data_IF_038673647375
#
_entry.id   IF_038673647375
#
_cell.length_a   1.000
_cell.length_b   1.000
_cell.length_c   1.000
_cell.angle_alpha   90.00
_cell.angle_beta   90.00
_cell.angle_gamma   90.00
#
_symmetry.space_group_name_H-M   'P 1'
#
loop_
_entity.id
_entity.type
_entity.pdbx_description
1 polymer ?
#
# COMPACT_ATOMS: atom_id res chain seq x y z
N UNK A 1 48.91 46.59 -2.90
CA UNK A 1 47.61 47.33 -3.21
C UNK A 1 46.35 45.95 -2.53
N UNK A 2 45.95 46.09 -1.00
CA UNK A 2 44.77 44.87 -0.79
C UNK A 2 43.75 45.25 -1.29
N UNK A 3 42.90 43.82 -1.48
CA UNK A 3 41.62 43.77 -1.63
C UNK A 3 40.95 42.84 -0.53
N UNK A 4 40.60 43.48 0.30
CA UNK A 4 39.58 42.93 1.53
C UNK A 4 38.66 41.46 1.31
N UNK A 5 38.72 40.65 2.46
CA UNK A 5 37.53 39.78 2.67
C UNK A 5 36.68 40.60 3.36
N UNK A 6 35.38 39.69 2.33
CA UNK A 6 34.26 40.35 3.33
C UNK A 6 32.66 39.35 2.79
N UNK A 7 32.41 38.73 3.44
CA UNK A 7 31.42 38.03 4.38
C UNK A 7 30.85 36.74 3.17
N UNK A 8 30.79 35.80 3.61
CA UNK A 8 29.67 34.62 2.85
C UNK A 8 28.77 34.61 4.06
N UNK A 9 27.69 35.12 4.50
CA UNK A 9 26.89 35.07 5.75
C UNK A 9 25.37 33.98 4.69
N UNK A 10 25.73 32.75 5.36
CA UNK A 10 24.20 32.31 6.23
C UNK A 10 22.94 32.32 5.09
N UNK A 11 22.53 31.29 4.76
CA UNK A 11 21.27 31.17 3.76
C UNK A 11 20.68 29.87 4.37
N UNK A 12 20.74 29.35 5.31
CA UNK A 12 19.64 27.81 6.16
C UNK A 12 18.29 28.38 5.88
N UNK A 13 17.63 27.86 4.45
CA UNK A 13 16.35 28.09 4.27
C UNK A 13 15.93 26.53 4.71
N UNK A 14 14.85 27.02 5.94
CA UNK A 14 13.95 25.90 6.66
C UNK A 14 12.77 25.76 5.73
N UNK A 15 12.79 25.09 6.06
CA UNK A 15 11.21 23.82 5.15
C UNK A 15 10.17 24.73 6.39
N UNK A 16 9.18 25.76 5.86
CA UNK A 16 8.28 26.32 6.77
C UNK A 16 6.91 24.72 5.78
N UNK A 17 6.75 24.01 7.26
CA UNK A 17 5.81 23.62 7.59
C UNK A 17 4.62 24.80 7.54
N UNK A 18 4.18 24.91 5.91
CA UNK A 18 2.75 24.79 5.22
C UNK A 18 1.55 24.66 6.15
N UNK A 19 0.89 24.94 7.54
CA UNK A 19 -0.27 24.32 8.14
C UNK A 19 -1.20 25.49 7.10
N UNK A 20 -2.08 24.64 6.12
CA UNK A 20 -3.24 25.30 5.79
C UNK A 20 -4.21 24.97 6.12
N UNK A 21 -4.63 25.40 7.15
CA UNK A 21 -5.89 26.02 7.06
C UNK A 21 -7.09 26.87 6.56
N UNK A 22 -7.96 26.04 5.29
CA UNK A 22 -8.53 27.37 4.25
C UNK A 22 -9.36 26.58 3.76
N UNK A 23 -10.77 26.20 3.53
CA UNK A 23 -10.97 25.97 2.39
C UNK A 23 -10.72 26.77 1.07
N UNK A 24 -10.42 26.10 0.00
CA UNK A 24 -10.13 26.55 -0.76
C UNK A 24 -10.52 25.83 -2.53
N UNK A 25 -11.47 25.32 -2.49
CA UNK A 25 -12.30 24.69 -3.84
C UNK A 25 -11.44 24.81 -5.26
N UNK A 26 -10.01 25.57 -5.16
CA UNK A 26 -9.71 25.46 -6.71
C UNK A 26 -8.00 24.94 -6.27
N UNK A 27 -8.07 24.07 -5.87
CA UNK A 27 -6.87 22.89 -5.93
C UNK A 27 -6.99 21.97 -7.29
N UNK A 28 -6.44 22.04 -8.38
CA UNK A 28 -6.45 21.14 -9.47
C UNK A 28 -5.58 20.00 -9.13
N UNK A 29 -6.26 18.89 -9.95
CA UNK A 29 -5.23 17.33 -9.88
C UNK A 29 -4.12 17.83 -9.54
N UNK A 30 -3.27 17.00 -8.49
CA UNK A 30 -1.95 16.62 -8.41
C UNK A 30 -1.31 15.07 -8.41
N UNK A 31 -0.85 15.00 -9.50
CA UNK A 31 -0.87 13.93 -9.68
C UNK A 31 -2.00 12.92 -9.95
N UNK A 32 -2.80 11.65 -9.39
CA UNK A 32 -3.50 10.93 -9.10
C UNK A 32 -4.63 11.35 -7.69
N UNK A 33 -4.29 12.76 -7.74
CA UNK A 33 -5.31 12.93 -6.22
C UNK A 33 -6.30 13.79 -6.98
N UNK A 34 -7.69 13.52 -6.99
CA UNK A 34 -8.69 13.84 -7.38
C UNK A 34 -9.61 14.50 -6.39
N UNK A 35 -9.93 16.23 -6.24
CA UNK A 35 -10.69 16.26 -5.36
C UNK A 35 -10.15 16.18 -3.53
N UNK A 36 -8.76 15.63 -3.63
CA UNK A 36 -8.31 15.21 -2.07
C UNK A 36 -8.50 14.18 -2.23
N UNK A 37 -8.93 12.57 -2.85
CA UNK A 37 -9.06 11.36 -2.64
C UNK A 37 -8.09 10.92 -3.34
N UNK A 38 -6.94 10.18 -2.70
CA UNK A 38 -5.51 9.97 -3.81
C UNK A 38 -5.78 8.62 -4.62
N UNK A 39 -5.70 8.25 -5.38
CA UNK A 39 -5.98 6.86 -5.92
C UNK A 39 -4.58 6.68 -6.14
N UNK A 40 -4.38 5.54 -5.81
CA UNK A 40 -3.32 4.05 -5.90
C UNK A 40 -3.54 3.56 -6.46
N UNK A 41 -2.12 2.32 -6.90
CA UNK A 41 -2.14 0.77 -6.88
C UNK A 41 -1.37 0.05 -6.47
N UNK A 42 -2.13 -0.86 -5.57
CA UNK A 42 -0.93 -1.90 -5.05
C UNK A 42 -0.44 -2.31 -6.41
N UNK A 43 0.96 -2.94 -6.38
CA UNK A 43 1.92 -3.18 -7.67
C UNK A 43 2.00 -4.88 -8.00
N UNK A 44 0.44 -5.86 -7.09
CA UNK A 44 0.91 -6.84 -7.80
C UNK A 44 -0.90 -6.93 -8.62
N UNK A 45 -1.06 -5.78 -8.96
CA UNK A 45 -1.80 -5.24 -10.36
C UNK A 45 -1.58 -5.97 -11.45
N UNK A 46 0.49 -5.73 -11.23
CA UNK A 46 0.90 -5.28 -12.77
C UNK A 46 1.50 -7.11 -12.50
N UNK A 47 0.80 -7.60 -11.80
CA UNK A 47 1.50 -9.54 -11.48
C UNK A 47 1.93 -10.38 -13.14
N UNK A 48 1.25 -9.95 -14.07
CA UNK A 48 1.07 -10.44 -15.13
C UNK A 48 1.92 -10.01 -16.23
N UNK A 49 2.80 -8.99 -15.83
CA UNK A 49 3.71 -7.79 -16.50
C UNK A 49 5.29 -8.88 -16.34
N UNK A 50 6.41 -8.43 -17.52
CA UNK A 50 7.98 -8.77 -16.70
C UNK A 50 8.18 -8.03 -15.27
N UNK A 51 8.74 -8.89 -15.16
CA UNK A 51 9.46 -8.26 -13.98
C UNK A 51 11.04 -7.96 -14.36
N UNK A 52 11.51 -6.89 -13.72
CA UNK A 52 13.02 -5.88 -13.91
C UNK A 52 12.90 -4.81 -12.88
N UNK A 53 13.83 -4.37 -13.11
CA UNK A 53 14.64 -2.80 -12.25
C UNK A 53 13.70 -1.77 -13.61
N UNK A 54 13.35 -1.44 -12.55
CA UNK A 54 12.22 0.32 -13.20
C UNK A 54 11.43 -0.68 -14.13
N UNK A 55 10.95 -1.53 -14.27
CA UNK A 55 9.77 -2.18 -14.44
C UNK A 55 8.16 -1.82 -14.19
N UNK A 56 8.15 -2.14 -13.00
CA UNK A 56 6.87 -1.17 -11.86
C UNK A 56 6.98 -0.18 -11.85
N UNK A 57 7.99 0.90 -11.92
CA UNK A 57 7.54 2.33 -11.70
C UNK A 57 7.52 2.69 -12.98
N UNK A 58 8.12 1.99 -14.47
CA UNK A 58 7.47 2.41 -15.70
C UNK A 58 6.22 2.05 -16.00
N UNK A 59 5.17 0.89 -15.63
CA UNK A 59 3.90 0.79 -15.40
C UNK A 59 3.05 1.23 -14.49
N UNK A 60 3.71 2.16 -13.51
CA UNK A 60 3.06 3.15 -12.24
C UNK A 60 2.89 4.48 -13.05
N UNK A 61 3.63 4.87 -13.76
CA UNK A 61 3.62 5.88 -14.42
C UNK A 61 2.90 5.96 -16.07
N UNK A 62 3.14 4.62 -16.62
CA UNK A 62 2.23 4.45 -17.58
C UNK A 62 0.57 4.28 -17.19
N UNK A 63 0.12 4.09 -16.05
CA UNK A 63 -0.94 3.68 -15.70
C UNK A 63 -1.34 5.57 -15.01
N UNK A 64 -0.25 6.44 -15.17
CA UNK A 64 -1.34 7.59 -14.65
C UNK A 64 -0.96 7.52 -13.24
N UNK A 65 -0.52 7.12 -12.36
CA UNK A 65 -0.80 7.23 -11.19
C UNK A 65 0.80 7.93 -10.21
N UNK A 66 0.25 8.21 -9.19
CA UNK A 66 1.37 8.85 -8.08
C UNK A 66 1.41 8.53 -6.71
N UNK A 67 0.58 7.49 -6.43
CA UNK A 67 0.72 6.69 -5.04
C UNK A 67 0.83 5.61 -5.25
N UNK A 68 1.58 4.40 -4.63
CA UNK A 68 1.64 3.02 -4.44
C UNK A 68 1.13 2.41 -3.64
N UNK A 69 1.33 1.36 -2.96
CA UNK A 69 1.33 0.30 -2.54
C UNK A 69 2.47 -1.16 -3.00
N UNK A 70 3.56 -1.14 -2.10
CA UNK A 70 4.96 -1.12 -3.18
C UNK A 70 4.94 -3.06 -3.00
N UNK A 71 4.76 -4.10 -3.52
CA UNK A 71 5.33 -4.79 -3.36
C UNK A 71 6.88 -5.22 -2.85
N UNK A 72 7.03 -6.40 -2.18
CA UNK A 72 8.42 -6.47 -1.27
C UNK A 72 9.49 -6.91 -2.50
N UNK A 73 8.82 -7.73 -3.25
CA UNK A 73 9.64 -8.19 -4.47
C UNK A 73 9.63 -7.33 -5.72
N UNK A 74 9.20 -6.31 -5.54
CA UNK A 74 9.25 -5.08 -6.46
C UNK A 74 10.19 -4.10 -6.51
N UNK A 75 10.45 -3.72 -5.16
CA UNK A 75 11.45 -2.84 -4.42
C UNK A 75 12.55 -3.71 -4.90
N UNK A 76 12.46 -4.59 -4.06
CA UNK A 76 13.77 -5.85 -3.94
C UNK A 76 14.67 -5.62 -5.49
N UNK A 77 13.60 -5.99 -6.21
CA UNK A 77 14.12 -6.03 -7.49
C UNK A 77 14.88 -4.97 -7.66
N UNK A 78 14.26 -3.99 -7.56
CA UNK A 78 14.43 -2.34 -8.46
C UNK A 78 16.19 -2.05 -7.25
N UNK A 79 16.24 -2.66 -5.95
CA UNK A 79 17.40 -2.46 -5.02
C UNK A 79 18.69 -3.78 -5.52
N UNK A 80 18.40 -4.47 -6.45
CA UNK A 80 19.18 -5.47 -7.32
C UNK A 80 19.47 -6.51 -6.55
N UNK A 81 17.98 -6.82 -6.10
CA UNK A 81 18.38 -8.75 -5.61
C UNK A 81 18.20 -9.61 -7.13
N UNK A 82 18.59 -10.64 -6.23
CA UNK A 82 19.17 -12.18 -7.34
C UNK A 82 17.34 -12.20 -7.65
N UNK A 83 16.54 -12.13 -7.65
CA UNK A 83 15.14 -11.89 -8.71
C UNK A 83 14.92 -11.50 -9.36
N UNK A 84 14.14 -12.60 -10.70
CA UNK A 84 13.42 -12.54 -11.80
C UNK A 84 12.23 -13.01 -12.37
N UNK A 85 11.41 -13.49 -10.91
CA UNK A 85 10.09 -13.87 -10.91
C UNK A 85 9.33 -13.62 -9.44
N UNK A 86 8.21 -13.44 -9.93
CA UNK A 86 7.26 -13.46 -8.42
C UNK A 86 7.79 -14.45 -7.38
N UNK A 87 7.66 -13.93 -6.04
CA UNK A 87 8.54 -14.90 -4.93
C UNK A 87 7.19 -16.35 -4.84
N UNK A 88 6.25 -16.33 -4.87
CA UNK A 88 5.77 -17.56 -4.94
C UNK A 88 5.96 -18.93 -5.97
N UNK A 89 6.73 -18.17 -7.47
CA UNK A 89 7.02 -19.12 -8.42
C UNK A 89 8.67 -19.44 -8.33
N UNK A 90 9.08 -19.47 -7.05
CA UNK A 90 10.67 -19.34 -6.46
C UNK A 90 10.48 -20.76 -6.23
N UNK A 91 11.99 -21.41 -6.72
CA UNK A 91 12.50 -22.45 -5.94
C UNK A 91 12.80 -22.53 -4.33
N UNK A 92 12.81 -23.55 -3.75
CA UNK A 92 13.84 -23.11 -2.48
C UNK A 92 15.22 -22.44 -2.34
N UNK A 93 15.69 -22.59 -3.18
CA UNK A 93 16.89 -22.27 -3.29
C UNK A 93 17.42 -21.24 -3.68
N UNK A 94 16.31 -20.24 -4.76
CA UNK A 94 15.60 -19.39 -4.96
C UNK A 94 15.56 -18.44 -4.04
N UNK A 95 14.70 -18.93 -2.91
CA UNK A 95 14.30 -18.52 -1.78
C UNK A 95 15.43 -18.03 -1.12
N UNK A 96 16.24 -19.12 -0.29
CA UNK A 96 17.36 -19.35 0.38
C UNK A 96 18.37 -18.34 -0.27
N UNK A 97 18.90 -18.10 -1.52
CA UNK A 97 19.50 -16.86 -1.97
C UNK A 97 18.64 -15.78 -1.67
N UNK A 98 17.53 -15.30 -2.03
CA UNK A 98 16.87 -14.13 -1.79
C UNK A 98 17.30 -13.82 -0.10
N UNK A 99 17.05 -14.70 0.66
CA UNK A 99 16.97 -14.75 2.22
C UNK A 99 18.15 -14.16 2.70
N UNK A 100 19.53 -14.92 2.16
CA UNK A 100 20.85 -14.69 2.12
C UNK A 100 21.29 -12.95 1.76
N UNK A 101 20.30 -12.52 0.72
CA UNK A 101 20.80 -11.24 0.04
C UNK A 101 20.12 -9.99 0.79
N UNK A 102 19.23 -10.82 1.01
CA UNK A 102 18.00 -9.43 2.38
C UNK A 102 19.09 -9.23 3.80
N UNK A 103 19.85 -10.04 4.09
CA UNK A 103 20.51 -10.25 5.43
C UNK A 103 22.10 -9.46 5.20
N UNK A 104 22.33 -9.06 3.84
CA UNK A 104 23.59 -8.29 3.40
C UNK A 104 23.34 -7.09 2.46
N UNK A 105 22.02 -6.40 2.22
CA UNK A 105 21.58 -6.20 1.49
C UNK A 105 21.79 -3.99 1.90
N UNK A 106 22.51 -3.62 1.15
CA UNK A 106 23.14 -2.12 1.72
C UNK A 106 21.51 -1.46 1.33
N UNK A 107 21.28 -0.67 2.61
CA UNK A 107 20.08 0.02 2.89
C UNK A 107 20.54 1.76 1.50
N UNK A 108 21.66 1.70 1.29
CA UNK A 108 21.78 2.97 -0.10
C UNK A 108 20.98 2.51 -1.17
N UNK A 109 20.83 1.23 -1.56
CA UNK A 109 20.06 1.10 -2.91
C UNK A 109 18.87 0.97 -2.58
N UNK A 110 17.96 1.25 -1.42
CA UNK A 110 16.51 1.63 -1.52
C UNK A 110 16.49 2.74 -1.62
N UNK A 111 17.70 3.68 -0.60
CA UNK A 111 17.61 5.31 -0.69
C UNK A 111 17.32 5.37 -2.68
N UNK A 112 17.95 4.88 -2.90
CA UNK A 112 18.20 4.97 -4.61
C UNK A 112 17.05 4.61 -5.30
N UNK A 113 16.74 3.62 -4.64
CA UNK A 113 14.88 3.52 -5.33
C UNK A 113 13.87 4.26 -5.16
N UNK A 114 14.11 4.72 -3.69
CA UNK A 114 13.38 5.93 -3.24
C UNK A 114 13.21 7.16 -4.04
N UNK A 115 14.75 7.99 -4.52
CA UNK A 115 15.21 8.78 -5.18
C UNK A 115 14.05 8.55 -6.24
N UNK A 116 14.52 7.96 -7.01
CA UNK A 116 14.11 7.23 -8.33
C UNK A 116 12.65 7.38 -8.47
N UNK A 117 11.67 7.25 -7.38
CA UNK A 117 9.92 7.19 -7.63
C UNK A 117 9.93 8.12 -6.90
N UNK A 118 10.80 9.21 -5.83
CA UNK A 118 10.33 10.68 -5.85
C UNK A 118 10.23 11.27 -7.18
N UNK A 119 11.60 11.21 -7.84
CA UNK A 119 12.24 12.67 -8.84
C UNK A 119 10.82 12.15 -10.20
N UNK A 120 10.33 10.59 -10.22
CA UNK A 120 8.82 10.39 -10.84
C UNK A 120 7.62 11.27 -10.06
N UNK A 121 7.98 11.72 -8.80
CA UNK A 121 6.38 12.16 -8.54
C UNK A 121 5.91 11.02 -7.98
N UNK A 122 6.61 9.77 -7.62
CA UNK A 122 5.43 8.67 -7.30
C UNK A 122 6.07 8.27 -5.73
N UNK A 123 5.05 8.53 -5.04
CA UNK A 123 5.01 8.37 -3.82
C UNK A 123 4.59 6.64 -3.52
N UNK A 124 5.37 6.07 -2.54
CA UNK A 124 5.52 5.02 -1.94
C UNK A 124 5.03 5.23 -0.71
N UNK A 125 3.44 5.17 -0.26
CA UNK A 125 2.79 5.35 0.84
C UNK A 125 3.02 4.01 2.05
N UNK A 126 2.86 2.89 1.43
CA UNK A 126 2.95 1.11 2.07
C UNK A 126 4.00 0.54 0.98
N UNK A 127 4.80 -0.32 1.88
CA UNK A 127 5.56 -1.68 1.36
C UNK A 127 4.95 -2.72 1.97
N UNK A 128 4.45 -3.67 0.91
CA UNK A 128 3.96 -5.33 1.30
C UNK A 128 4.55 -6.46 1.35
N UNK A 129 4.70 -6.52 3.10
CA UNK A 129 5.55 -7.54 3.05
C UNK A 129 4.94 -8.86 4.19
N UNK A 130 4.34 -9.81 2.95
CA UNK A 130 3.19 -10.40 3.52
C UNK A 130 3.44 -11.04 4.53
N UNK A 131 4.75 -12.10 5.07
CA UNK A 131 5.51 -12.71 5.88
C UNK A 131 5.91 -12.20 7.25
N UNK A 132 5.70 -10.36 7.00
CA UNK A 132 6.02 -9.89 8.55
C UNK A 132 5.63 -10.09 9.62
N UNK A 133 6.24 -10.38 10.64
CA UNK A 133 5.82 -11.38 12.44
C UNK A 133 5.38 -12.61 12.13
N UNK A 134 5.80 -13.48 11.08
CA UNK A 134 5.73 -14.52 11.00
C UNK A 134 7.23 -15.67 12.02
N UNK A 135 6.21 -16.34 12.87
CA UNK A 135 7.26 -17.04 13.87
C UNK A 135 8.53 -17.15 13.40
N UNK A 136 8.43 -17.78 12.03
CA UNK A 136 10.06 -18.81 11.19
C UNK A 136 10.76 -17.63 11.14
N UNK A 137 10.57 -15.97 10.80
CA UNK A 137 11.18 -15.28 10.40
C UNK A 137 12.01 -14.81 11.96
N UNK A 138 13.90 -14.85 11.75
CA UNK A 138 14.66 -14.55 12.60
C UNK A 138 14.48 -12.78 12.94
N UNK A 139 15.08 -12.56 14.05
CA UNK A 139 15.12 -10.45 14.51
C UNK A 139 15.64 -10.19 13.38
N UNK A 140 16.89 -10.35 12.64
CA UNK A 140 17.42 -9.75 11.64
C UNK A 140 16.75 -9.79 10.40
N UNK A 141 16.05 -10.74 9.91
CA UNK A 141 15.15 -10.55 8.59
C UNK A 141 13.73 -9.90 9.45
N UNK A 142 13.11 -9.40 10.15
CA UNK A 142 12.40 -8.93 10.94
C UNK A 142 13.02 -7.32 10.54
N UNK A 143 14.43 -6.76 10.83
CA UNK A 143 14.68 -5.75 11.38
C UNK A 143 14.83 -5.07 9.64
N UNK A 144 14.94 -6.51 8.75
CA UNK A 144 15.41 -6.04 7.27
C UNK A 144 14.55 -5.25 7.00
N UNK A 145 12.82 -5.95 7.04
CA UNK A 145 11.74 -5.51 6.12
C UNK A 145 11.56 -4.12 7.21
N UNK A 146 11.60 -3.87 8.18
CA UNK A 146 11.33 -2.71 8.53
C UNK A 146 12.09 -1.55 8.07
N UNK A 147 13.11 -1.98 7.99
CA UNK A 147 14.44 -1.03 7.72
C UNK A 147 14.04 -0.60 6.17
N UNK A 148 13.97 -1.55 5.04
CA UNK A 148 13.65 -1.56 3.96
C UNK A 148 12.36 0.01 3.98
N UNK A 149 11.08 -0.70 4.20
CA UNK A 149 9.77 0.34 4.36
C UNK A 149 10.21 1.72 5.13
N UNK A 150 10.92 2.05 6.35
CA UNK A 150 11.34 3.11 6.73
C UNK A 150 12.22 3.93 5.97
N UNK A 151 13.53 2.96 4.78
CA UNK A 151 14.25 3.85 4.07
C UNK A 151 13.41 4.42 2.69
N UNK A 152 11.99 3.50 2.16
CA UNK A 152 11.29 4.11 1.21
C UNK A 152 10.42 4.77 1.81
N UNK A 153 10.46 5.52 2.58
CA UNK A 153 9.54 6.24 3.38
C UNK A 153 7.88 6.11 3.68
N UNK A 154 7.92 4.74 3.49
CA UNK A 154 6.44 4.51 4.10
C UNK A 154 5.78 4.13 5.37
N UNK A 155 4.67 4.84 5.51
CA UNK A 155 4.04 5.23 6.37
C UNK A 155 3.42 3.61 7.22
N UNK A 156 3.17 2.78 6.53
CA UNK A 156 2.91 1.55 6.46
C UNK A 156 3.73 -0.18 6.27
N UNK A 157 3.63 -0.79 6.63
CA UNK A 157 3.85 -2.19 6.09
C UNK A 157 2.48 -2.90 6.38
N UNK A 158 2.08 -3.90 4.93
CA UNK A 158 0.98 -4.10 5.22
C UNK A 158 1.23 -6.46 5.01
N UNK A 159 0.40 -6.66 5.56
CA UNK A 159 0.56 -8.21 5.60
C UNK A 159 -1.03 -8.43 5.93
N UNK A 160 -1.41 -9.80 5.72
CA UNK A 160 -2.34 -10.59 6.16
C UNK A 160 -3.23 -10.77 7.26
N UNK A 161 -4.41 -10.43 6.94
CA UNK A 161 -4.52 -10.27 8.80
C UNK A 161 -4.50 -11.98 9.44
N UNK A 162 -4.48 -12.46 10.87
CA UNK A 162 -4.30 -13.12 11.36
C UNK A 162 -5.99 -13.98 11.21
N UNK A 163 -5.88 -15.42 11.01
CA UNK A 163 -6.98 -16.23 10.96
C UNK A 163 -8.08 -15.84 12.23
N UNK A 164 -9.06 -14.84 12.07
CA UNK A 164 -10.39 -14.14 12.94
C UNK A 164 -10.18 -14.89 14.30
N UNK A 165 -10.72 -16.71 13.75
CA UNK A 165 -11.00 -17.64 14.88
C UNK A 165 -10.06 -17.85 16.09
N UNK A 166 -8.91 -17.32 15.46
CA UNK A 166 -7.71 -17.47 16.56
C UNK A 166 -7.05 -16.15 16.61
N UNK A 167 -7.50 -15.01 16.77
CA UNK A 167 -6.63 -13.89 17.16
C UNK A 167 -5.90 -13.70 18.54
N UNK A 168 -6.75 -13.96 19.59
CA UNK A 168 -5.68 -14.44 20.86
C UNK A 168 -4.13 -15.49 20.65
N UNK A 169 -4.66 -16.51 19.79
CA UNK A 169 -3.85 -17.33 19.66
C UNK A 169 -2.43 -16.85 19.03
N UNK A 170 -2.61 -16.06 17.92
CA UNK A 170 -1.72 -15.59 17.14
C UNK A 170 -1.33 -14.21 18.01
N UNK A 171 -1.97 -13.71 18.36
CA UNK A 171 -1.23 -12.81 19.76
C UNK A 171 0.04 -13.31 20.44
N UNK A 172 -0.86 -14.57 21.18
CA UNK A 172 0.63 -14.83 21.97
C UNK A 172 2.06 -15.34 20.98
N UNK A 173 1.56 -16.24 19.89
CA UNK A 173 2.56 -16.81 19.27
C UNK A 173 3.57 -15.64 17.86
N UNK A 174 2.92 -14.93 17.98
CA UNK A 174 3.80 -13.92 17.10
C UNK A 174 3.25 -12.49 17.04
N UNK A 175 2.26 -12.09 17.60
CA UNK A 175 1.73 -10.47 17.86
C UNK A 175 2.58 -9.87 18.55
N UNK A 176 2.74 -10.15 19.61
CA UNK A 176 3.52 -9.57 20.10
C UNK A 176 4.82 -9.13 19.96
N UNK A 177 5.52 -10.06 19.07
CA UNK A 177 6.67 -9.96 18.81
C UNK A 177 7.12 -9.11 17.64
N UNK A 178 5.78 -8.94 17.10
CA UNK A 178 5.28 -7.95 16.10
C UNK A 178 5.02 -6.55 16.03
N UNK A 179 4.17 -6.49 17.56
CA UNK A 179 4.03 -5.16 17.88
C UNK A 179 5.63 -4.29 18.37
N UNK A 180 6.72 -5.39 18.94
CA UNK A 180 7.50 -5.12 19.70
C UNK A 180 8.49 -4.03 18.37
N UNK A 181 8.12 -4.58 17.63
CA UNK A 181 9.00 -4.09 16.07
C UNK A 181 8.38 -3.10 15.65
N UNK A 182 7.31 -2.83 15.59
CA UNK A 182 6.25 -1.62 15.19
C UNK A 182 7.00 -0.79 16.11
N UNK A 183 7.18 -0.72 17.50
CA UNK A 183 7.25 0.32 17.92
C UNK A 183 8.80 1.09 18.14
N UNK A 184 10.00 -0.53 18.11
CA UNK A 184 10.98 -0.21 17.88
C UNK A 184 11.14 0.60 16.72
N UNK A 185 10.71 0.57 15.08
CA UNK A 185 10.59 1.10 14.44
C UNK A 185 9.65 2.07 14.23
N UNK A 186 8.99 2.59 14.67
CA UNK A 186 7.69 3.37 14.76
C UNK A 186 6.92 3.34 13.39
N UNK A 187 6.64 2.36 13.10
CA UNK A 187 6.09 1.47 11.68
C UNK A 187 4.87 1.31 11.97
N UNK A 188 3.61 2.05 11.68
CA UNK A 188 2.30 0.99 11.44
C UNK A 188 2.43 -0.12 10.68
N UNK A 189 1.26 -1.39 11.67
CA UNK A 189 1.18 -2.62 10.56
C UNK A 189 -0.06 -2.99 10.14
N UNK A 190 -0.28 -2.98 9.13
CA UNK A 190 -1.74 -2.50 8.34
C UNK A 190 -2.36 -4.11 8.08
N UNK A 191 -3.34 -4.75 8.32
CA UNK A 191 -3.83 -6.08 8.10
C UNK A 191 -5.05 -6.02 7.25
N UNK A 192 -4.17 -6.56 6.44
CA UNK A 192 -4.78 -6.75 4.77
C UNK A 192 -6.13 -8.22 4.97
N UNK A 193 -7.18 -7.59 4.63
CA UNK A 193 -8.28 -8.73 5.01
C UNK A 193 -8.93 -9.54 3.24
N UNK A 194 -8.95 -10.30 3.30
CA UNK A 194 -9.63 -11.45 2.49
C UNK A 194 -10.94 -12.05 2.48
N UNK A 195 -11.46 -13.01 2.36
CA UNK A 195 -12.90 -13.28 2.62
C UNK A 195 -13.29 -13.77 4.01
N UNK A 196 -12.13 -13.76 4.63
CA UNK A 196 -12.44 -14.51 6.13
C UNK A 196 -12.79 -13.42 7.06
N UNK A 197 -13.12 -12.18 6.86
CA UNK A 197 -13.32 -11.40 7.72
C UNK A 197 -14.79 -10.48 8.03
N UNK A 198 -15.25 -10.17 9.09
CA UNK A 198 -16.33 -9.45 8.59
C UNK A 198 -16.06 -8.14 9.97
N UNK A 199 -17.07 -7.43 10.31
CA UNK A 199 -17.16 -6.46 10.99
C UNK A 199 -17.14 -6.50 11.99
N UNK A 200 -17.25 -7.55 13.13
CA UNK A 200 -16.34 -8.26 14.47
C UNK A 200 -15.30 -8.34 14.20
N UNK A 201 -14.63 -8.62 13.33
CA UNK A 201 -13.64 -8.60 13.68
C UNK A 201 -12.34 -8.06 13.73
N UNK A 202 -12.72 -6.60 13.48
CA UNK A 202 -11.88 -5.33 13.64
C UNK A 202 -12.60 -4.48 15.00
N UNK A 203 -13.40 -5.30 15.57
CA UNK A 203 -14.12 -4.46 16.81
C UNK A 203 -13.67 -5.38 18.15
N UNK A 204 -13.13 -6.39 17.19
CA UNK A 204 -12.17 -7.72 18.60
C UNK A 204 -10.94 -6.78 18.73
N UNK A 205 -10.29 -7.57 19.58
CA UNK A 205 -9.52 -7.16 20.51
C UNK A 205 -8.03 -6.64 19.31
N UNK A 206 -8.07 -7.27 18.02
CA UNK A 206 -6.82 -6.88 17.46
C UNK A 206 -6.56 -5.90 17.09
N UNK A 207 -6.88 -4.64 17.01
CA UNK A 207 -6.67 -3.15 16.84
C UNK A 207 -6.27 -2.96 18.46
N UNK A 208 -6.54 -3.88 19.92
CA UNK A 208 -6.70 -3.34 21.04
C UNK A 208 -4.97 -3.41 21.45
N UNK A 209 -4.65 -4.25 20.95
CA UNK A 209 -2.82 -4.94 20.87
C UNK A 209 -2.06 -4.04 20.89
N UNK A 210 -2.31 -3.32 20.22
CA UNK A 210 -1.31 -2.09 19.72
C UNK A 210 -1.48 -0.97 18.85
N UNK A 211 -0.82 0.06 19.38
CA UNK A 211 -1.65 1.23 18.46
C UNK A 211 -1.01 2.17 17.38
N UNK A 212 -0.15 0.48 16.96
CA UNK A 212 0.53 0.42 16.02
C UNK A 212 0.00 -0.40 15.04
N UNK A 213 -1.20 -0.90 15.63
CA UNK A 213 -2.26 -2.34 14.22
C UNK A 213 -3.26 -1.08 13.76
N UNK A 214 -3.09 -1.13 12.62
CA UNK A 214 -4.00 -0.31 11.44
C UNK A 214 -4.93 -1.26 10.76
N UNK A 215 -5.12 -0.28 9.70
CA UNK A 215 -6.33 -1.45 8.39
C UNK A 215 -5.66 -1.30 7.24
N UNK A 216 -5.68 -2.07 6.73
CA UNK A 216 -5.07 -2.18 5.23
C UNK A 216 -7.01 -2.65 4.56
N UNK A 217 -8.24 -2.07 3.90
CA UNK A 217 -9.21 -2.69 4.19
C UNK A 217 -8.89 -3.05 2.70
N UNK A 218 -9.15 -4.07 2.42
CA UNK A 218 -10.33 -4.27 1.01
C UNK A 218 -11.85 -4.13 1.05
N UNK A 219 -12.39 -3.71 0.37
CA UNK A 219 -13.69 -3.40 0.49
C UNK A 219 -14.41 -4.36 -1.08
N UNK A 220 -14.02 -4.73 -1.94
CA UNK A 220 -14.10 -6.11 -2.78
C UNK A 220 -14.21 -7.20 -1.77
N UNK A 221 -13.53 -7.32 -1.40
CA UNK A 221 -13.40 -8.74 -0.78
C UNK A 221 -14.81 -9.27 0.42
N UNK A 222 -14.62 -7.81 1.28
CA UNK A 222 -15.67 -7.23 2.76
C UNK A 222 -16.89 -7.50 1.87
N UNK A 223 -17.33 -6.70 0.50
CA UNK A 223 -18.39 -6.96 -0.45
C UNK A 223 -18.71 -8.49 -0.88
N UNK A 224 -17.99 -9.40 -1.03
CA UNK A 224 -18.27 -10.73 -1.50
C UNK A 224 -18.30 -11.44 -0.75
N UNK A 225 -18.12 -11.25 0.66
CA UNK A 225 -18.17 -12.04 1.80
C UNK A 225 -19.26 -12.05 2.42
N UNK A 226 -19.76 -10.37 3.07
CA UNK A 226 -20.43 -9.84 4.41
C UNK A 226 -22.18 -9.83 3.32
N UNK A 227 -22.88 -9.64 4.15
CA UNK A 227 -24.39 -8.80 3.62
C UNK A 227 -24.28 -8.14 4.22
N UNK A 228 -23.46 -7.11 4.95
CA UNK A 228 -23.81 -5.89 5.26
C UNK A 228 -22.61 -4.43 4.66
N UNK A 229 -23.38 -3.34 4.93
CA UNK A 229 -22.96 -2.20 4.11
C UNK A 229 -21.68 -2.14 4.38
N UNK A 230 -20.51 -2.34 3.29
CA UNK A 230 -18.84 -2.46 3.50
C UNK A 230 -18.65 -0.83 3.79
N UNK A 231 -19.68 0.14 3.14
CA UNK A 231 -19.03 1.55 3.98
C UNK A 231 -19.55 1.86 5.53
N UNK A 232 -19.82 0.83 5.93
CA UNK A 232 -20.22 1.17 7.61
C UNK A 232 -18.72 0.78 8.42
N UNK A 233 -18.11 0.12 7.57
CA UNK A 233 -16.66 -0.35 8.24
C UNK A 233 -15.61 1.09 8.01
N UNK A 234 -16.11 2.02 6.78
CA UNK A 234 -15.49 2.73 6.44
C UNK A 234 -15.47 4.09 7.46
N UNK A 235 -16.90 4.02 7.51
CA UNK A 235 -17.23 5.39 8.72
C UNK A 235 -17.13 5.17 10.14
N UNK A 236 -16.66 3.89 10.33
CA UNK A 236 -16.52 3.46 11.63
C UNK A 236 -14.81 3.71 12.19
N UNK A 237 -14.21 2.83 11.58
CA UNK A 237 -12.78 3.04 11.47
C UNK A 237 -11.83 3.75 10.63
N UNK A 238 -12.38 4.86 9.76
CA UNK A 238 -11.31 5.52 9.28
C UNK A 238 -10.41 6.36 9.91
N UNK A 239 -10.64 6.62 11.11
CA UNK A 239 -8.77 6.40 11.30
C UNK A 239 -8.19 5.64 11.77
N UNK A 240 -8.25 4.52 11.87
CA UNK A 240 -7.40 3.09 11.61
C UNK A 240 -7.47 2.92 10.38
N UNK A 241 -7.86 3.02 8.78
CA UNK A 241 -7.80 2.73 7.72
C UNK A 241 -6.33 3.43 7.57
N UNK A 242 -5.34 2.74 6.65
CA UNK A 242 -4.12 3.13 6.46
C UNK A 242 -4.07 3.82 5.00
N UNK A 243 -5.00 2.36 3.93
CA UNK A 243 -5.12 2.25 3.31
C UNK A 243 -6.50 1.80 2.65
N UNK A 244 -7.34 1.62 1.22
CA UNK A 244 -8.14 0.83 0.54
C UNK A 244 -8.09 0.66 -0.33
N UNK A 245 -7.69 -1.24 -0.49
CA UNK A 245 -7.88 -1.81 -1.42
C UNK A 245 -9.38 -1.94 -2.44
N UNK A 246 -9.28 -0.85 -3.93
CA UNK A 246 -10.35 -0.55 -4.30
C UNK A 246 -10.40 -1.57 -5.42
N UNK A 247 -11.39 -3.18 -5.32
CA UNK A 247 -11.68 -3.77 -6.94
C UNK A 247 -13.21 -3.75 -6.72
N UNK A 248 -13.55 -4.08 -7.82
CA UNK A 248 -15.17 -4.75 -8.33
C UNK A 248 -15.04 -6.42 -7.82
N UNK A 249 -16.35 -6.27 -7.25
CA UNK A 249 -16.60 -7.55 -6.97
C UNK A 249 -17.87 -7.88 -7.04
N UNK A 250 -18.61 -9.00 -7.12
CA UNK A 250 -19.81 -9.32 -6.93
C UNK A 250 -20.24 -9.66 -5.58
N UNK A 251 -21.39 -9.74 -4.69
CA UNK A 251 -21.69 -10.46 -3.78
C UNK A 251 -21.67 -11.68 -3.54
N UNK A 252 -22.18 -12.34 -2.61
CA UNK A 252 -22.46 -13.50 -2.51
C UNK A 252 -23.52 -14.31 -2.98
N UNK A 253 -24.42 -13.56 -3.11
CA UNK A 253 -25.85 -13.80 -3.88
C UNK A 253 -25.73 -13.86 -5.57
N UNK A 254 -24.54 -12.90 -6.16
CA UNK A 254 -24.37 -13.25 -7.30
C UNK A 254 -22.48 -13.28 -7.67
N UNK A 255 -22.39 -14.58 -6.82
CA UNK A 255 -21.02 -15.32 -6.92
C UNK A 255 -19.66 -15.21 -6.48
N UNK A 256 -19.59 -14.09 -5.94
CA UNK A 256 -18.31 -13.54 -5.55
C UNK A 256 -17.50 -13.42 -6.35
N UNK A 257 -18.01 -12.88 -8.21
CA UNK A 257 -16.44 -12.89 -9.31
C UNK A 257 -16.24 -11.61 -8.75
N UNK A 258 -14.41 -11.53 -9.00
CA UNK A 258 -13.91 -10.23 -9.42
C UNK A 258 -14.24 -9.57 -11.10
N UNK A 259 -14.16 -8.34 -10.94
CA UNK A 259 -14.92 -8.14 -12.48
C UNK A 259 -14.51 -6.48 -12.51
N UNK A 260 -14.38 -6.46 -13.63
CA UNK A 260 -13.92 -4.79 -14.17
C UNK A 260 -14.72 -3.98 -13.47
N UNK A 261 -14.02 -2.73 -13.27
CA UNK A 261 -14.40 -1.43 -12.38
C UNK A 261 -15.97 -0.78 -12.79
N UNK A 262 -16.71 -0.60 -11.60
CA UNK A 262 -18.25 -0.33 -12.56
C UNK A 262 -19.31 -1.56 -12.70
N UNK A 263 -18.93 -2.57 -12.53
CA UNK A 263 -19.62 -3.66 -13.57
C UNK A 263 -20.25 -4.98 -12.41
N UNK A 264 -19.80 -4.37 -10.96
CA UNK A 264 -19.80 -5.30 -10.06
C UNK A 264 -20.72 -4.55 -8.77
N UNK A 265 -21.01 -5.29 -7.86
CA UNK A 265 -21.47 -4.86 -6.24
C UNK A 265 -20.69 -4.26 -5.47
N UNK A 266 -19.57 -3.95 -5.49
CA UNK A 266 -18.61 -2.97 -4.61
C UNK A 266 -19.12 -1.55 -4.85
N UNK A 267 -19.72 -0.71 -3.70
CA UNK A 267 -20.02 0.11 -3.78
C UNK A 267 -18.80 1.38 -3.98
N UNK A 268 -18.08 1.34 -4.88
CA UNK A 268 -17.44 1.88 -5.38
C UNK A 268 -17.75 3.61 -5.27
N UNK A 269 -18.54 3.97 -6.19
CA UNK A 269 -18.83 5.19 -6.18
C UNK A 269 -19.45 5.93 -4.98
N UNK A 270 -20.25 5.07 -3.87
CA UNK A 270 -20.33 5.84 -3.17
C UNK A 270 -18.93 5.62 -1.40
N UNK A 271 -18.03 4.78 -2.10
CA UNK A 271 -16.71 4.75 -1.35
C UNK A 271 -16.14 5.95 -1.72
N UNK A 272 -15.68 6.44 -2.63
CA UNK A 272 -15.36 8.18 -3.34
C UNK A 272 -15.83 8.91 -2.75
N UNK A 273 -17.40 8.52 -3.13
CA UNK A 273 -18.34 10.27 -2.63
C UNK A 273 -17.76 10.61 -1.33
N UNK A 274 -18.02 9.59 -0.15
CA UNK A 274 -17.70 9.16 0.74
C UNK A 274 -16.21 9.83 1.69
N UNK A 275 -15.40 9.67 1.00
CA UNK A 275 -14.12 10.01 1.16
C UNK A 275 -14.01 11.18 0.84
N UNK A 276 -14.71 11.92 -0.38
CA UNK A 276 -14.59 12.85 -0.47
C UNK A 276 -15.38 13.82 0.30
N UNK A 277 -16.07 13.90 0.83
CA UNK A 277 -17.42 14.57 1.03
C UNK A 277 -17.05 14.28 3.03
N UNK A 278 -16.01 13.46 3.19
CA UNK A 278 -15.74 13.46 4.81
C UNK A 278 -14.43 14.26 4.58
N UNK A 279 -13.60 14.61 3.72
CA UNK A 279 -12.29 15.07 3.52
C UNK A 279 -11.50 13.95 4.19
N UNK A 280 -11.53 12.68 4.25
CA UNK A 280 -10.81 11.46 4.48
C UNK A 280 -9.56 11.59 3.91
N UNK A 281 -8.24 11.75 3.74
CA UNK A 281 -7.02 11.12 2.68
C UNK A 281 -6.41 10.37 2.66
N UNK A 282 -7.47 8.97 2.82
CA UNK A 282 -7.36 7.64 2.70
C UNK A 282 -6.90 6.94 1.39
N UNK A 283 -5.69 6.63 1.21
CA UNK A 283 -5.37 5.98 -0.32
C UNK A 283 -6.18 5.11 -0.62
N UNK A 284 -6.89 4.84 -1.98
CA UNK A 284 -7.65 4.20 -2.63
C UNK A 284 -7.03 3.28 -3.90
N UNK A 285 -5.88 1.71 -3.40
CA UNK A 285 -5.25 1.15 -4.18
C UNK A 285 -6.20 0.41 -4.65
N UNK A 286 -6.13 0.66 -6.39
CA UNK A 286 -6.79 -0.23 -7.44
C UNK A 286 -5.90 -1.89 -7.24
N UNK A 287 -6.70 -2.84 -6.89
CA UNK A 287 -6.38 -3.75 -6.94
C UNK A 287 -7.13 -4.55 -8.29
N UNK A 288 -6.74 -5.70 -9.54
CA UNK A 288 -6.61 -5.92 -10.23
C UNK A 288 -6.79 -7.66 -10.16
N UNK A 289 -7.64 -8.37 -9.76
CA UNK A 289 -7.59 -9.39 -9.66
C UNK A 289 -8.98 -10.53 -10.85
N UNK A 290 -9.41 -9.61 -11.75
CA UNK A 290 -10.03 -10.42 -12.83
C UNK A 290 -9.32 -11.28 -13.52
N UNK A 291 -9.69 -11.76 -14.85
CA UNK A 291 -8.80 -12.32 -15.86
C UNK A 291 -8.71 -10.62 -17.11
N UNK A 292 -7.69 -10.43 -16.64
CA UNK A 292 -6.94 -9.25 -17.99
C UNK A 292 -7.61 -10.11 -19.20
N UNK A 293 -8.53 -9.27 -20.48
CA UNK A 293 -9.22 -9.26 -21.44
C UNK A 293 -7.34 -9.50 -22.28
N UNK A 294 -7.64 -10.75 -23.51
CA UNK A 294 -6.56 -10.48 -24.43
C UNK A 294 -5.94 -9.62 -25.30
N UNK A 295 -6.93 -8.75 -25.25
CA UNK A 295 -6.43 -7.61 -26.23
C UNK A 295 -6.49 -6.47 -25.39
N UNK A 296 -5.90 -6.27 -23.95
CA UNK A 296 -5.45 -5.35 -23.32
C UNK A 296 -4.04 -6.39 -22.03
N UNK A 297 -3.88 -5.14 -21.10
CA UNK A 297 -2.56 -5.56 -20.16
C UNK A 297 -2.77 -5.28 -18.87
N UNK A 298 -2.53 -5.27 -17.64
CA UNK A 298 -2.36 -4.95 -16.79
C UNK A 298 -2.11 -3.39 -16.56
N UNK A 299 -1.37 -3.03 -17.54
CA UNK A 299 -1.25 -1.48 -17.30
C UNK A 299 -2.31 -0.66 -17.35
N UNK A 300 -2.46 -0.89 -18.96
CA UNK A 300 -4.40 -0.08 -19.39
C UNK A 300 -5.60 -0.38 -19.06
N UNK A 301 -5.49 -1.68 -18.50
CA UNK A 301 -6.83 -2.23 -17.06
C UNK A 301 -6.67 -1.64 -15.65
N UNK A 302 -5.11 -0.93 -14.91
CA UNK A 302 -5.30 -0.34 -14.08
C UNK A 302 -5.65 1.32 -14.52
N UNK A 303 -5.44 1.62 -15.83
CA UNK A 303 -5.59 2.97 -16.08
C UNK A 303 -6.73 3.13 -16.32
N UNK A 304 -7.69 1.89 -16.89
CA UNK A 304 -9.09 2.23 -17.32
C UNK A 304 -9.67 2.21 -15.66
N UNK A 305 -9.26 1.84 -14.69
CA UNK A 305 -9.86 1.77 -13.20
C UNK A 305 -9.50 3.02 -12.82
N UNK A 306 -8.57 3.82 -12.89
CA UNK A 306 -8.02 4.70 -12.43
C UNK A 306 -8.74 6.19 -13.07
N UNK A 307 -8.92 5.30 -14.39
CA UNK A 307 -10.08 6.29 -15.38
C UNK A 307 -11.30 7.04 -14.42
N UNK A 308 -11.80 5.22 -14.37
CA UNK A 308 -13.29 5.24 -13.89
C UNK A 308 -13.08 5.90 -12.47
N UNK A 309 -12.28 6.00 -11.55
CA UNK A 309 -12.65 6.39 -10.19
C UNK A 309 -12.30 8.26 -9.94
N UNK A 310 -11.32 8.43 -11.16
CA UNK A 310 -11.10 9.98 -11.23
C UNK A 310 -12.80 10.86 -12.26
N UNK A 311 -13.50 9.88 -13.01
CA UNK A 311 -15.22 10.47 -12.93
C UNK A 311 -16.49 10.38 -11.82
N UNK A 312 -16.10 9.35 -11.29
CA UNK A 312 -16.95 8.96 -10.08
C UNK A 312 -16.63 10.09 -9.01
N UNK A 313 -15.24 10.55 -8.73
CA UNK A 313 -14.89 11.65 -7.86
C UNK A 313 -15.29 12.93 -8.67
N UNK A 314 -15.35 12.97 -9.97
CA UNK A 314 -15.89 14.47 -10.06
C UNK A 314 -15.20 15.36 -10.62
#
# INVERSE_FOLDING_TARGET
MEITRRNFLGGATGFAALGLGGCCSCCGDVGSVYKGVPIGVITYSYRSMPVGVGKTLSYVLASHLSTIELMSNDVEVDAGAPLNKLSWKMSKEEKAALAAWRLSADMKRFEDVKAKYAAAGVEVHIVKFSDIGAKALSDAEMDYRFKVARTMGASAITREIPDPKNIPGWWEAEGKRLAAFAEKWDMKIAFHNHLQINAQTYEGPLLGYSPKFMINYDIGHFTAANDTDPLDMVRRFHDRIVSIHIKDRTTKAHGQKNLPFGTGDTPLTGLLALLRRENWRIPCDIELEYEIPKNSDAVREVDIARAYCRKQIG
#
